data_IF_440906367120
#
_entry.id   IF_440906367120
#
_cell.length_a   1.000
_cell.length_b   1.000
_cell.length_c   1.000
_cell.angle_alpha   90.00
_cell.angle_beta   90.00
_cell.angle_gamma   90.00
#
_symmetry.space_group_name_H-M   'P 1'
#
loop_
_entity.id
_entity.type
_entity.pdbx_description
1 polymer ?
#
# COMPACT_ATOMS: atom_id res chain seq x y z
N UNK A 1 -3.72 3.64 12.04
CA UNK A 1 -2.38 2.63 11.08
C UNK A 1 -2.31 1.60 11.45
N UNK A 2 -2.67 0.45 10.62
CA UNK A 2 -2.75 -1.08 10.70
C UNK A 2 -1.38 -1.63 11.48
N UNK A 3 -1.97 -2.76 12.30
CA UNK A 3 -1.02 -3.39 13.33
C UNK A 3 0.14 -4.11 12.72
N UNK A 4 -0.12 -4.82 11.55
CA UNK A 4 0.58 -5.30 10.70
C UNK A 4 1.48 -4.57 10.35
N UNK A 5 1.52 -3.37 9.89
CA UNK A 5 2.52 -2.11 9.52
C UNK A 5 3.47 -1.59 10.87
N UNK A 6 2.74 -1.65 12.35
CA UNK A 6 3.16 -1.03 13.26
C UNK A 6 4.09 -1.98 14.17
N UNK A 7 3.89 -3.19 13.67
CA UNK A 7 5.09 -4.31 13.85
C UNK A 7 6.20 -4.11 13.03
N UNK A 8 6.51 -4.01 12.09
CA UNK A 8 7.49 -3.86 11.54
C UNK A 8 8.06 -2.25 11.14
N UNK A 9 7.52 -1.35 11.78
CA UNK A 9 8.21 0.03 11.59
C UNK A 9 10.26 0.09 12.01
N UNK A 10 10.33 -1.09 12.67
CA UNK A 10 12.10 -1.23 12.94
C UNK A 10 12.69 -1.07 11.86
N UNK A 11 11.96 -1.75 10.93
CA UNK A 11 12.58 -2.19 9.26
C UNK A 11 12.98 -0.71 8.53
N UNK A 12 12.26 0.10 8.99
CA UNK A 12 12.71 1.84 8.47
C UNK A 12 13.23 2.33 9.72
N UNK A 13 14.16 1.50 10.29
CA UNK A 13 14.91 2.60 11.66
C UNK A 13 13.92 3.63 12.38
N UNK A 14 12.35 2.95 12.49
CA UNK A 14 11.38 3.67 13.38
C UNK A 14 11.35 3.43 14.57
N UNK A 15 11.27 3.71 15.88
CA UNK A 15 10.81 3.75 16.55
C UNK A 15 9.76 4.42 17.81
N UNK A 16 8.55 3.30 18.69
CA UNK A 16 7.57 4.37 19.20
C UNK A 16 6.80 4.98 18.26
N UNK A 17 6.14 5.99 19.11
CA UNK A 17 4.94 6.77 18.59
C UNK A 17 5.81 8.36 17.71
N UNK A 18 6.95 8.60 17.56
CA UNK A 18 7.46 9.44 16.84
C UNK A 18 7.82 9.04 15.33
N UNK A 19 7.56 7.92 14.88
CA UNK A 19 7.54 7.49 13.28
C UNK A 19 7.01 9.02 13.15
N UNK A 20 5.87 9.37 12.66
CA UNK A 20 4.75 10.79 11.79
C UNK A 20 6.00 12.00 11.93
N UNK A 21 6.95 11.69 12.48
CA UNK A 21 8.09 13.09 12.27
C UNK A 21 8.80 12.81 11.15
N UNK A 22 8.69 11.55 10.97
CA UNK A 22 10.05 11.19 9.84
C UNK A 22 9.24 10.39 8.65
N UNK A 23 7.96 9.61 8.79
CA UNK A 23 7.28 8.73 7.60
C UNK A 23 6.01 9.57 7.42
N UNK A 24 5.73 8.90 6.24
CA UNK A 24 4.19 9.38 5.99
C UNK A 24 3.29 8.36 5.98
N UNK A 25 2.18 8.57 5.83
CA UNK A 25 1.16 7.00 5.99
C UNK A 25 0.19 7.39 4.82
N UNK A 26 -0.15 7.08 3.40
CA UNK A 26 -1.04 7.41 2.59
C UNK A 26 -1.57 5.87 2.49
N UNK A 27 -3.41 6.45 2.68
CA UNK A 27 -4.01 5.19 2.03
C UNK A 27 -5.15 5.11 1.20
N UNK A 28 -4.81 4.38 0.35
CA UNK A 28 -5.88 4.64 -0.84
C UNK A 28 -6.65 2.88 -1.13
N UNK A 29 -7.75 3.77 -1.86
CA UNK A 29 -8.39 2.74 -2.40
C UNK A 29 -8.21 2.60 -3.73
N UNK A 30 -7.46 0.81 -4.35
CA UNK A 30 -7.61 0.30 -5.52
C UNK A 30 -8.99 -0.22 -6.08
N UNK A 31 -9.45 0.21 -7.50
CA UNK A 31 -10.45 0.23 -8.23
C UNK A 31 -9.73 -0.50 -9.42
N UNK A 32 -10.82 -1.78 -9.74
CA UNK A 32 -11.35 -2.38 -11.15
C UNK A 32 -12.13 -1.72 -12.15
N UNK A 33 -12.11 -0.75 -12.48
CA UNK A 33 -13.36 -0.21 -13.36
C UNK A 33 -14.34 0.70 -11.78
N UNK A 34 -15.16 0.10 -12.15
CA UNK A 34 -16.02 0.37 -11.12
C UNK A 34 -15.99 -0.41 -9.91
N UNK A 35 -15.35 -1.56 -9.85
CA UNK A 35 -15.05 -2.17 -8.41
C UNK A 35 -14.06 -1.72 -7.40
N UNK A 36 -14.58 -1.54 -6.30
CA UNK A 36 -13.04 -1.89 -5.05
C UNK A 36 -12.54 -2.83 -4.86
N UNK A 37 -11.04 -2.89 -5.32
CA UNK A 37 -10.34 -4.28 -5.55
C UNK A 37 -10.13 -4.77 -4.54
N UNK A 38 -8.58 -3.32 -3.42
CA UNK A 38 -7.87 -3.34 -2.80
C UNK A 38 -8.24 -2.10 -1.51
N UNK A 39 -7.75 -1.62 -0.58
CA UNK A 39 -6.97 -0.99 0.56
C UNK A 39 -5.92 -1.18 0.47
N UNK A 40 -4.82 -0.08 0.58
CA UNK A 40 -3.65 -0.27 0.56
C UNK A 40 -3.01 0.97 1.42
N UNK A 41 -1.96 0.54 2.81
CA UNK A 41 -1.35 1.79 3.15
C UNK A 41 0.16 1.50 2.50
N UNK A 42 0.69 2.40 2.25
CA UNK A 42 1.67 3.08 2.26
C UNK A 42 2.01 3.74 3.22
N UNK A 43 2.94 3.58 3.67
CA UNK A 43 3.94 3.99 5.27
C UNK A 43 5.58 4.48 4.74
N UNK A 44 5.55 5.50 4.18
CA UNK A 44 7.20 5.74 3.52
C UNK A 44 7.91 7.01 4.01
N UNK A 45 9.59 6.82 4.03
CA UNK A 45 9.97 7.80 4.41
C UNK A 45 10.13 8.87 3.21
N UNK A 46 10.22 10.60 3.55
CA UNK A 46 10.11 10.93 2.37
C UNK A 46 11.33 11.48 2.31
N UNK A 47 12.21 11.15 2.82
CA UNK A 47 13.47 11.66 2.99
C UNK A 47 14.26 10.40 1.84
N UNK A 48 14.01 9.89 2.03
CA UNK A 48 14.24 8.27 0.57
C UNK A 48 13.72 8.22 -0.50
N UNK A 49 13.03 9.18 -0.97
CA UNK A 49 11.98 9.68 -2.11
C UNK A 49 12.90 10.34 -3.06
N UNK A 50 13.23 10.64 -4.28
CA UNK A 50 13.56 11.53 -4.71
C UNK A 50 12.65 12.63 -4.87
N UNK A 51 13.38 13.88 -4.87
CA UNK A 51 12.67 15.14 -4.83
C UNK A 51 11.42 15.04 -5.48
N UNK A 52 11.24 15.09 -7.04
CA UNK A 52 10.29 15.03 -7.48
C UNK A 52 9.10 14.40 -7.68
N UNK A 53 9.73 13.17 -6.91
CA UNK A 53 8.83 11.70 -6.52
C UNK A 53 8.02 12.59 -5.74
N UNK A 54 8.39 12.85 -4.20
CA UNK A 54 7.54 13.60 -3.16
C UNK A 54 6.72 14.61 -3.80
N UNK A 55 7.11 15.28 -4.96
CA UNK A 55 6.35 16.88 -5.47
C UNK A 55 4.93 15.91 -6.17
N UNK A 56 5.63 14.91 -6.83
CA UNK A 56 4.09 13.94 -7.84
C UNK A 56 3.72 13.33 -7.00
N UNK A 57 3.85 12.91 -5.77
CA UNK A 57 2.92 12.49 -4.54
C UNK A 57 1.97 13.25 -4.26
N UNK A 58 3.00 14.46 -3.80
CA UNK A 58 1.92 15.68 -3.13
C UNK A 58 1.02 16.29 -4.01
N UNK A 59 1.67 16.72 -5.01
CA UNK A 59 0.51 17.18 -6.32
C UNK A 59 -0.32 16.32 -6.76
N UNK A 60 -0.97 15.16 -6.84
CA UNK A 60 -1.20 14.10 -7.57
C UNK A 60 -1.41 13.19 -6.12
N UNK A 61 -3.10 13.31 -5.76
CA UNK A 61 -3.31 11.94 -4.78
C UNK A 61 -3.95 11.40 -5.37
N UNK A 62 -3.92 11.05 -6.62
CA UNK A 62 -4.28 9.33 -7.31
C UNK A 62 -3.16 9.54 -7.67
N UNK A 63 -2.00 9.67 -7.70
CA UNK A 63 -1.16 9.17 -8.59
C UNK A 63 -0.46 7.62 -7.79
N UNK A 64 -0.62 6.73 -8.91
CA UNK A 64 -0.05 5.43 -7.59
C UNK A 64 1.35 5.28 -7.23
N UNK A 65 1.48 5.00 -6.18
CA UNK A 65 2.62 5.19 -4.59
C UNK A 65 4.14 4.35 -5.64
N UNK A 66 3.80 3.11 -6.05
CA UNK A 66 4.83 2.11 -7.35
C UNK A 66 5.25 2.98 -8.16
N UNK A 67 4.55 4.04 -9.10
CA UNK A 67 4.86 4.32 -9.75
C UNK A 67 5.90 5.34 -10.06
N UNK A 68 5.41 6.86 -9.03
CA UNK A 68 6.07 7.43 -8.15
C UNK A 68 7.58 6.90 -7.28
N UNK A 69 7.24 5.92 -6.70
CA UNK A 69 8.29 5.03 -5.71
C UNK A 69 9.46 4.42 -6.27
N UNK A 70 9.03 3.98 -7.75
CA UNK A 70 10.25 3.43 -8.70
C UNK A 70 11.37 3.62 -9.00
N UNK A 71 12.48 3.25 -9.32
CA UNK A 71 12.43 2.00 -9.00
C UNK A 71 13.16 1.38 -7.65
N UNK A 72 12.32 -0.05 -7.41
CA UNK A 72 12.42 -0.48 -5.74
C UNK A 72 12.79 -1.98 -5.76
N UNK A 73 13.53 -2.78 -5.02
CA UNK A 73 13.21 -3.89 -4.23
C UNK A 73 12.10 -4.55 -3.69
N UNK A 74 11.21 -5.12 -3.73
CA UNK A 74 10.20 -5.79 -3.26
C UNK A 74 10.76 -6.77 -2.37
N UNK A 75 10.09 -6.87 -0.93
CA UNK A 75 10.62 -7.94 -0.09
C UNK A 75 9.20 -8.03 0.87
N UNK A 76 8.56 -9.65 0.68
CA UNK A 76 7.77 -9.71 1.51
C UNK A 76 7.90 -10.28 2.49
N UNK A 77 6.98 -9.33 3.29
CA UNK A 77 7.01 -9.83 4.95
C UNK A 77 6.06 -10.78 5.52
N UNK A 78 4.86 -10.80 4.98
CA UNK A 78 3.94 -11.53 5.64
C UNK A 78 2.47 -11.36 4.19
N UNK A 79 2.11 -12.89 4.91
CA UNK A 79 0.65 -13.11 4.08
C UNK A 79 -0.50 -13.52 5.29
N UNK A 80 -1.65 -12.92 5.16
CA UNK A 80 -2.56 -13.55 5.62
C UNK A 80 -4.04 -13.59 4.83
N UNK A 81 -4.40 -14.81 4.90
CA UNK A 81 -5.44 -15.33 4.02
C UNK A 81 -6.59 -15.69 5.08
N UNK A 82 -8.22 -14.55 4.77
CA UNK A 82 -8.76 -15.28 5.56
C UNK A 82 -10.58 -15.88 4.74
N UNK A 83 -11.53 -16.61 5.66
CA UNK A 83 -12.25 -17.47 4.31
C UNK A 83 -13.35 -16.96 3.76
N UNK A 84 -13.59 -16.59 2.61
CA UNK A 84 -14.71 -15.87 2.29
C UNK A 84 -15.97 -15.68 3.03
N UNK A 85 -16.34 -17.13 3.93
CA UNK A 85 -17.56 -16.91 4.41
C UNK A 85 -17.40 -15.93 5.66
N UNK A 86 -15.97 -15.65 6.16
CA UNK A 86 -15.95 -14.56 7.64
C UNK A 86 -15.65 -13.04 6.98
N UNK A 87 -16.18 -12.98 5.52
CA UNK A 87 -15.91 -11.43 4.65
C UNK A 87 -16.85 -10.44 5.49
N UNK A 88 -18.25 -11.21 5.89
CA UNK A 88 -19.54 -10.09 6.19
C UNK A 88 -19.06 -9.19 7.24
N UNK A 89 -18.03 -9.83 8.28
CA UNK A 89 -17.05 -8.77 9.19
C UNK A 89 -15.94 -8.00 8.69
N UNK A 90 -15.30 -8.51 8.35
CA UNK A 90 -14.04 -8.52 7.21
C UNK A 90 -14.03 -8.26 5.92
N UNK A 91 -13.38 -6.83 5.29
CA UNK A 91 -13.71 -6.67 3.84
C UNK A 91 -12.98 -7.24 2.91
N UNK A 92 -11.97 -8.12 3.16
CA UNK A 92 -10.73 -8.70 2.42
C UNK A 92 -10.61 -10.12 2.36
N UNK A 93 -10.01 -10.35 2.00
CA UNK A 93 -9.91 -12.12 1.76
C UNK A 93 -8.23 -12.51 1.92
N UNK A 94 -7.34 -11.23 1.48
CA UNK A 94 -5.65 -11.65 1.43
C UNK A 94 -5.23 -10.35 2.03
N UNK A 95 -4.35 -10.34 2.44
CA UNK A 95 -3.69 -9.30 3.43
C UNK A 95 -1.95 -9.43 2.99
N UNK A 96 -1.37 -8.39 1.97
CA UNK A 96 -0.21 -9.01 1.83
C UNK A 96 0.83 -7.52 2.56
N UNK A 97 1.67 -7.68 3.30
CA UNK A 97 2.85 -6.67 4.17
C UNK A 97 4.02 -7.20 3.19
N UNK A 98 4.58 -5.91 2.99
CA UNK A 98 6.05 -5.81 2.07
C UNK A 98 6.80 -4.55 3.05
N UNK A 99 7.76 -4.60 2.55
CA UNK A 99 9.12 -3.93 2.46
C UNK A 99 9.54 -3.38 1.27
N UNK A 100 9.01 -2.16 0.45
CA UNK A 100 10.30 -1.83 -0.24
C UNK A 100 11.67 -0.74 0.34
N UNK A 101 12.36 -1.07 -1.22
CA UNK A 101 14.01 -0.49 -0.90
C UNK A 101 14.61 -0.11 -1.89
N UNK A 102 14.89 0.94 -1.55
CA UNK A 102 16.51 1.17 -2.88
C UNK A 102 17.38 1.16 -3.12
N UNK A 103 18.22 1.67 -3.89
CA UNK A 103 19.72 1.72 -3.40
C UNK A 103 20.04 2.40 -2.31
N UNK A 104 19.27 4.07 -1.33
CA UNK A 104 19.97 4.44 -0.57
C UNK A 104 18.93 3.39 1.33
N UNK A 105 18.20 2.43 0.77
CA UNK A 105 17.98 1.71 2.00
C UNK A 105 16.61 1.29 2.16
N UNK A 106 15.95 1.42 3.14
CA UNK A 106 14.33 1.20 3.46
C UNK A 106 13.72 2.15 2.58
N UNK A 107 12.75 1.67 2.37
CA UNK A 107 11.68 3.34 1.29
C UNK A 107 10.72 3.29 1.71
N UNK A 108 10.11 2.43 2.37
CA UNK A 108 8.54 1.67 2.91
C UNK A 108 7.86 0.84 3.12
N UNK A 109 7.19 0.97 4.04
CA UNK A 109 6.09 -0.82 4.69
C UNK A 109 4.94 -0.19 3.76
N UNK A 110 4.57 -1.81 3.16
CA UNK A 110 3.63 -1.49 2.32
C UNK A 110 2.18 -2.67 2.95
N UNK A 111 1.26 -2.28 3.50
CA UNK A 111 -0.11 -3.53 3.40
C UNK A 111 -0.99 -2.76 2.34
N UNK A 112 -1.72 -4.27 1.78
CA UNK A 112 -2.42 -4.58 0.78
C UNK A 112 -3.37 -5.45 1.06
N UNK A 113 -4.56 -4.59 1.30
CA UNK A 113 -6.05 -5.78 1.70
C UNK A 113 -6.99 -5.80 0.66
N UNK A 114 -6.60 -6.95 -0.07
CA UNK A 114 -7.55 -7.48 -1.50
C UNK A 114 -8.94 -8.05 -0.77
N UNK A 115 -10.02 -7.23 -1.76
CA UNK A 115 -11.05 -7.66 -1.29
C UNK A 115 -11.37 -8.76 -2.11
N UNK A 116 -12.75 -9.23 -1.86
CA UNK A 116 -13.44 -10.91 -2.93
C UNK A 116 -13.37 -10.52 -4.65
N UNK A 117 -13.20 -9.06 -4.48
CA UNK A 117 -13.93 -8.54 -6.14
C UNK A 117 -12.53 -8.19 -7.03
N UNK A 118 -11.66 -8.44 -6.39
CA UNK A 118 -10.23 -8.67 -6.94
C UNK A 118 -9.72 -9.70 -7.31
N UNK A 119 -10.42 -11.01 -6.98
CA UNK A 119 -10.25 -12.10 -7.60
C UNK A 119 -10.79 -12.25 -8.78
N UNK A 120 -10.37 -12.17 -10.04
CA UNK A 120 -10.64 -13.01 -11.49
C UNK A 120 -11.72 -13.54 -11.15
N UNK A 121 -13.28 -12.85 -11.92
CA UNK A 121 -14.15 -13.59 -12.57
C UNK A 121 -14.11 -14.27 -13.77
N UNK A 122 -13.19 -14.94 -14.20
CA UNK A 122 -13.20 -15.62 -15.25
C UNK A 122 -13.31 -14.59 -16.35
N UNK A 123 -12.77 -12.88 -16.11
CA UNK A 123 -13.10 -12.04 -16.54
C UNK A 123 -12.89 -10.94 -16.21
N UNK A 124 -11.76 -10.51 -15.84
CA UNK A 124 -10.84 -9.47 -15.92
C UNK A 124 -10.27 -8.65 -17.59
N UNK A 125 -11.08 -7.82 -18.13
CA UNK A 125 -10.41 -7.69 -19.26
C UNK A 125 -9.32 -7.41 -19.16
N UNK A 126 -7.81 -7.24 -20.27
CA UNK A 126 -6.71 -7.12 -20.05
C UNK A 126 -6.06 -5.47 -19.87
N UNK A 127 -7.41 -4.82 -20.24
CA UNK A 127 -7.42 -3.48 -19.98
C UNK A 127 -7.81 -2.45 -19.05
N UNK A 128 -7.42 -3.60 -17.62
CA UNK A 128 -8.26 -2.96 -16.64
C UNK A 128 -7.26 -2.17 -15.96
N UNK A 129 -7.49 -0.42 -15.47
CA UNK A 129 -6.47 0.33 -14.90
C UNK A 129 -6.78 0.48 -13.60
N UNK A 130 -5.63 -0.21 -12.79
CA UNK A 130 -6.05 0.49 -11.66
C UNK A 130 -5.57 1.65 -10.58
N UNK A 131 -7.05 2.20 -10.29
CA UNK A 131 -7.19 3.33 -10.22
C UNK A 131 -6.78 3.82 -9.02
N UNK A 132 -6.55 4.27 -8.15
CA UNK A 132 -6.39 4.50 -6.55
C UNK A 132 -6.55 6.13 -6.70
N UNK A 133 -7.61 5.50 -5.26
CA UNK A 133 -9.05 6.59 -4.77
C UNK A 133 -7.96 6.63 -3.44
N UNK A 134 -8.07 8.26 -2.96
CA UNK A 134 -7.59 8.78 -1.70
C UNK A 134 -8.58 8.31 -0.14
N UNK A 135 -8.32 7.50 0.78
CA UNK A 135 -9.27 7.65 1.56
C UNK A 135 -9.16 9.52 2.83
N UNK A 136 -10.79 9.91 2.71
CA UNK A 136 -10.15 11.17 3.46
C UNK A 136 -9.53 10.74 4.87
N UNK A 137 -8.85 11.71 5.71
CA UNK A 137 -8.46 11.08 7.35
C UNK A 137 -9.64 11.51 8.09
#
# INVERSE_FOLDING_TARGET
MPAALEGHLHLLGLTGQNWRAHATLRMVQLHCGARHCSDAWNLFLPSQLAPMALEQLQANPFLPFGLAAAPFNRRQLGERCQPFQSCSENPWVLEHTALLSNLGGPLALVLERYRPEALPENTIPENTVLEATPIPR
#
